data_IF_318600713047
#
_entry.id   IF_318600713047
#
_cell.length_a   1.000
_cell.length_b   1.000
_cell.length_c   1.000
_cell.angle_alpha   90.00
_cell.angle_beta   90.00
_cell.angle_gamma   90.00
#
_symmetry.space_group_name_H-M   'P 1'
#
loop_
_entity.id
_entity.type
_entity.pdbx_description
1 polymer ?
#
# COMPACT_ATOMS: atom_id res chain seq x y z
N UNK A 1 -83.16 -7.13 -17.33
CA UNK A 1 -82.02 -7.00 -18.37
C UNK A 1 -80.60 -6.51 -17.45
N UNK A 2 -79.64 -7.31 -16.51
CA UNK A 2 -78.72 -6.63 -16.42
C UNK A 2 -77.37 -6.61 -16.57
N UNK A 3 -76.83 -5.87 -17.54
CA UNK A 3 -75.16 -6.40 -17.86
C UNK A 3 -74.31 -6.61 -16.75
N UNK A 4 -73.59 -7.29 -16.76
CA UNK A 4 -72.20 -7.13 -16.05
C UNK A 4 -70.99 -7.01 -16.37
N UNK A 5 -71.02 -6.06 -15.87
CA UNK A 5 -69.31 -5.27 -15.85
C UNK A 5 -68.20 -6.22 -15.99
N UNK A 6 -67.62 -6.68 -16.44
CA UNK A 6 -66.65 -7.47 -17.02
C UNK A 6 -65.37 -6.49 -16.86
N UNK A 7 -64.58 -6.18 -15.51
CA UNK A 7 -63.66 -5.42 -15.87
C UNK A 7 -61.88 -6.53 -15.82
N UNK A 8 -61.39 -5.48 -17.02
CA UNK A 8 -60.52 -6.19 -17.74
C UNK A 8 -59.02 -5.96 -16.39
N UNK A 9 -58.51 -6.55 -16.04
CA UNK A 9 -57.24 -6.10 -14.91
C UNK A 9 -55.91 -6.27 -16.06
N UNK A 10 -55.49 -5.79 -16.23
CA UNK A 10 -54.16 -6.01 -17.13
C UNK A 10 -53.09 -5.80 -16.14
N UNK A 11 -52.79 -7.07 -16.18
CA UNK A 11 -51.11 -7.69 -15.70
C UNK A 11 -50.38 -6.97 -16.21
N UNK A 12 -49.39 -6.03 -15.93
CA UNK A 12 -47.92 -5.31 -16.71
C UNK A 12 -47.30 -6.46 -15.93
N UNK A 13 -46.66 -7.56 -16.81
CA UNK A 13 -45.35 -7.84 -16.62
C UNK A 13 -44.17 -7.56 -16.75
N UNK A 14 -43.63 -6.77 -16.13
CA UNK A 14 -42.07 -6.26 -16.23
C UNK A 14 -41.32 -7.05 -16.39
N UNK A 15 -40.99 -7.49 -17.70
CA UNK A 15 -39.58 -8.50 -18.21
C UNK A 15 -38.61 -7.62 -17.61
N UNK A 16 -38.05 -8.49 -16.25
CA UNK A 16 -36.77 -8.22 -16.20
C UNK A 16 -35.57 -8.93 -16.74
N UNK A 17 -34.98 -8.10 -17.58
CA UNK A 17 -34.05 -8.90 -18.39
C UNK A 17 -33.67 -9.77 -17.52
N UNK A 18 -33.12 -10.86 -17.73
CA UNK A 18 -32.81 -12.32 -17.36
C UNK A 18 -31.06 -12.01 -18.02
N UNK A 19 -30.17 -11.74 -17.14
CA UNK A 19 -28.96 -11.42 -17.17
C UNK A 19 -28.48 -12.86 -17.98
N UNK A 20 -27.56 -12.83 -18.62
CA UNK A 20 -26.96 -13.89 -19.33
C UNK A 20 -26.28 -14.84 -18.27
N UNK A 21 -26.10 -15.82 -18.33
CA UNK A 21 -24.88 -16.80 -17.54
C UNK A 21 -24.17 -15.82 -17.56
N UNK A 22 -23.30 -15.45 -18.29
CA UNK A 22 -21.63 -14.97 -17.77
C UNK A 22 -21.90 -13.97 -17.00
N UNK A 23 -23.25 -12.62 -17.43
CA UNK A 23 -23.40 -11.75 -16.44
C UNK A 23 -23.64 -12.00 -14.96
N UNK A 24 -24.59 -13.01 -14.52
CA UNK A 24 -24.41 -13.66 -13.35
C UNK A 24 -23.55 -14.58 -12.90
N UNK A 25 -22.01 -14.48 -13.60
CA UNK A 25 -21.39 -15.20 -13.00
C UNK A 25 -19.89 -14.01 -13.10
N UNK A 26 -20.86 -12.57 -13.80
CA UNK A 26 -19.41 -11.46 -13.35
C UNK A 26 -20.19 -10.55 -12.14
N UNK A 27 -21.22 -11.16 -11.46
CA UNK A 27 -21.70 -10.30 -9.93
C UNK A 27 -20.82 -11.55 -8.84
N UNK A 28 -20.19 -12.25 -9.35
CA UNK A 28 -19.60 -12.64 -7.89
C UNK A 28 -18.07 -12.16 -7.81
N UNK A 29 -18.16 -10.84 -7.97
CA UNK A 29 -17.30 -9.87 -8.19
C UNK A 29 -15.90 -9.59 -7.05
N UNK A 30 -15.01 -9.39 -7.63
CA UNK A 30 -14.20 -8.97 -7.34
C UNK A 30 -14.65 -7.85 -5.45
N UNK A 31 -14.32 -7.77 -4.48
CA UNK A 31 -14.94 -6.87 -3.42
C UNK A 31 -13.44 -6.66 -1.94
N UNK A 32 -13.44 -6.10 -1.82
CA UNK A 32 -12.77 -5.49 -0.46
C UNK A 32 -14.04 -5.74 0.66
N UNK A 33 -14.16 -6.43 1.76
CA UNK A 33 -15.13 -6.44 2.88
C UNK A 33 -14.38 -5.79 3.99
N UNK A 34 -15.20 -4.87 4.72
CA UNK A 34 -14.51 -4.79 6.46
C UNK A 34 -14.72 -5.67 6.93
N UNK A 35 -13.48 -5.76 7.47
CA UNK A 35 -13.23 -7.01 8.28
C UNK A 35 -12.67 -6.26 10.47
N UNK A 36 -12.43 -5.46 10.51
CA UNK A 36 -12.46 -4.78 12.01
C UNK A 36 -11.41 -3.03 11.28
N UNK A 37 -11.50 -1.97 12.19
CA UNK A 37 -10.97 -0.89 12.34
C UNK A 37 -10.78 -0.65 14.06
N UNK A 38 -10.11 -0.22 13.97
CA UNK A 38 -9.69 0.74 15.01
C UNK A 38 -8.56 1.86 15.20
N UNK A 39 -8.86 2.58 16.60
CA UNK A 39 -8.58 3.75 16.40
C UNK A 39 -6.48 3.71 16.88
N UNK A 40 -5.94 3.60 15.90
CA UNK A 40 -3.88 3.79 15.86
C UNK A 40 -3.59 5.15 16.62
N UNK A 41 -3.90 6.51 15.69
CA UNK A 41 -3.26 7.63 16.81
C UNK A 41 -4.49 7.81 17.67
N UNK A 42 -3.68 8.02 19.02
CA UNK A 42 -4.47 8.30 20.37
C UNK A 42 -5.44 9.87 20.41
N UNK A 43 -5.24 10.45 19.07
CA UNK A 43 -5.94 12.17 18.77
C UNK A 43 -6.98 11.40 17.64
N UNK A 44 -7.52 10.36 17.56
CA UNK A 44 -8.62 10.24 16.79
C UNK A 44 -8.71 10.70 15.47
N UNK A 45 -10.06 10.68 15.68
CA UNK A 45 -10.18 11.93 14.17
C UNK A 45 -9.48 13.01 13.97
N UNK A 46 -8.71 13.66 14.99
CA UNK A 46 -7.45 14.87 14.25
C UNK A 46 -6.48 13.62 14.33
N UNK A 47 -6.01 12.80 14.67
CA UNK A 47 -5.00 11.84 14.33
C UNK A 47 -4.89 11.25 12.94
N UNK A 48 -3.25 11.06 12.62
CA UNK A 48 -3.09 10.44 11.23
C UNK A 48 -2.29 8.70 11.56
N UNK A 49 -2.61 8.17 10.66
CA UNK A 49 -2.06 6.68 10.45
C UNK A 49 -0.76 6.83 9.16
N UNK A 50 0.44 6.90 9.00
CA UNK A 50 1.11 6.75 7.70
C UNK A 50 1.63 5.85 7.14
N UNK A 51 1.39 4.94 7.95
CA UNK A 51 2.04 3.82 7.17
C UNK A 51 1.57 2.04 7.87
N UNK A 52 0.91 1.50 7.21
CA UNK A 52 0.72 -0.09 8.07
C UNK A 52 0.94 -1.15 7.19
N UNK A 53 2.04 -2.23 7.70
CA UNK A 53 2.39 -3.63 7.03
C UNK A 53 2.23 -4.59 7.96
N UNK A 54 1.68 -5.50 6.86
CA UNK A 54 1.56 -6.65 7.45
C UNK A 54 3.34 -7.96 8.05
N UNK A 55 3.37 -8.41 8.65
CA UNK A 55 3.68 -9.27 8.99
C UNK A 55 4.10 -10.63 7.62
N UNK A 56 5.10 -11.02 7.80
CA UNK A 56 5.35 -12.30 6.64
C UNK A 56 4.64 -12.99 5.95
N UNK A 57 4.11 -13.41 7.57
CA UNK A 57 3.35 -14.74 7.99
C UNK A 57 1.70 -14.33 8.22
N UNK A 58 1.74 -12.97 7.80
CA UNK A 58 0.43 -12.61 7.61
C UNK A 58 -0.53 -12.53 9.38
N UNK A 59 0.32 -12.44 10.08
CA UNK A 59 -0.70 -12.87 11.52
C UNK A 59 -0.78 -11.53 12.49
N UNK A 60 0.19 -10.39 11.98
CA UNK A 60 0.45 -9.25 12.47
C UNK A 60 0.45 -8.27 11.87
N UNK A 61 0.34 -7.25 12.19
CA UNK A 61 0.63 -5.72 11.19
C UNK A 61 1.22 -4.90 12.41
N UNK A 62 2.11 -4.10 11.53
CA UNK A 62 2.53 -3.08 12.57
C UNK A 62 1.99 -1.64 11.62
N UNK A 63 1.95 -0.64 12.73
CA UNK A 63 1.49 0.62 11.85
C UNK A 63 2.02 1.99 12.73
N UNK A 64 2.59 2.93 11.64
CA UNK A 64 3.31 4.38 12.67
C UNK A 64 2.32 5.29 12.02
N UNK A 65 2.29 6.39 13.24
CA UNK A 65 1.24 7.20 13.34
C UNK A 65 1.93 8.57 13.68
N UNK A 66 1.50 9.41 12.74
CA UNK A 66 1.66 11.32 13.16
C UNK A 66 2.08 11.86 13.93
N UNK A 67 0.49 11.88 15.12
CA UNK A 67 0.61 13.18 15.81
C UNK A 67 0.79 12.26 16.79
N UNK A 68 0.33 11.13 17.68
CA UNK A 68 1.11 10.43 19.07
C UNK A 68 2.31 10.05 18.83
N UNK A 69 2.61 9.79 17.60
CA UNK A 69 4.17 9.52 17.58
C UNK A 69 4.55 7.99 17.97
N UNK A 70 3.19 7.37 17.50
CA UNK A 70 3.39 5.61 17.94
C UNK A 70 3.57 4.82 17.20
N UNK A 71 4.73 3.61 17.20
CA UNK A 71 4.36 2.16 16.49
C UNK A 71 4.04 1.11 17.57
N UNK A 72 2.91 0.63 16.81
CA UNK A 72 1.88 -0.26 17.35
C UNK A 72 1.85 -1.54 16.30
N UNK A 73 1.79 -2.58 17.56
CA UNK A 73 1.88 -3.71 16.56
C UNK A 73 0.50 -4.43 16.99
N UNK A 74 -0.82 -5.32 16.09
CA UNK A 74 -1.26 -5.56 16.09
C UNK A 74 -1.95 -6.92 15.75
N UNK A 75 -2.34 -7.63 16.26
CA UNK A 75 -3.37 -9.03 16.21
C UNK A 75 -3.96 -9.28 14.42
N UNK A 76 -3.21 -9.10 13.59
CA UNK A 76 -4.35 -9.93 12.24
C UNK A 76 -5.82 -9.63 12.60
N UNK A 77 -5.80 -11.46 13.26
CA UNK A 77 -7.24 -11.79 12.95
C UNK A 77 -8.62 -11.08 13.95
N UNK A 78 -8.15 -9.68 15.00
CA UNK A 78 -8.97 -9.51 15.77
C UNK A 78 -8.59 -7.74 16.16
N UNK A 79 -7.45 -7.48 15.20
CA UNK A 79 -7.05 -5.76 15.47
C UNK A 79 -7.18 -5.61 16.95
N UNK A 80 -6.38 -6.79 18.07
CA UNK A 80 -6.03 -6.59 19.29
C UNK A 80 -4.06 -6.08 19.35
N UNK A 81 -4.42 -5.03 19.68
CA UNK A 81 -2.77 -4.08 20.26
C UNK A 81 -2.02 -5.21 20.91
N UNK A 82 -1.03 -5.30 20.80
CA UNK A 82 0.05 -6.43 21.30
C UNK A 82 0.64 -5.76 22.25
N UNK A 83 1.47 -4.11 21.53
CA UNK A 83 2.34 -3.44 22.16
C UNK A 83 2.13 -2.04 21.38
N UNK A 84 2.74 -0.70 21.88
CA UNK A 84 2.81 0.20 21.51
C UNK A 84 4.32 0.69 22.22
N UNK A 85 5.32 1.43 21.19
CA UNK A 85 6.33 2.39 21.39
C UNK A 85 6.03 3.46 21.30
N UNK A 86 6.60 4.38 21.10
CA UNK A 86 6.75 6.16 20.60
C UNK A 86 7.89 6.55 19.97
N UNK A 87 7.87 7.00 18.98
CA UNK A 87 9.52 7.87 18.64
C UNK A 87 9.17 8.87 19.31
N UNK A 88 10.14 10.40 18.95
CA UNK A 88 10.51 11.64 19.32
C UNK A 88 9.45 12.81 18.35
N UNK A 89 9.01 12.25 17.43
CA UNK A 89 8.95 13.06 16.49
C UNK A 89 7.94 11.79 15.52
N UNK A 90 7.06 11.71 14.74
CA UNK A 90 5.81 11.18 13.68
C UNK A 90 6.53 10.31 13.13
N UNK A 91 6.27 8.96 13.04
CA UNK A 91 6.66 7.91 12.13
C UNK A 91 5.96 7.64 10.66
N UNK A 92 6.98 7.92 9.92
CA UNK A 92 6.20 8.00 9.01
C UNK A 92 6.37 6.73 7.62
N UNK A 93 7.14 5.36 8.44
CA UNK A 93 7.27 4.35 7.38
C UNK A 93 7.48 3.00 8.95
N UNK A 94 7.11 2.17 8.56
CA UNK A 94 7.36 0.97 9.42
C UNK A 94 7.59 -0.24 8.46
N UNK A 95 8.34 -1.24 8.32
CA UNK A 95 8.51 -2.59 8.15
C UNK A 95 8.81 -3.77 8.53
N UNK A 96 8.84 -4.78 8.04
CA UNK A 96 9.14 -5.88 9.05
C UNK A 96 10.24 -6.39 7.96
N UNK A 97 11.09 -7.68 8.76
CA UNK A 97 11.83 -8.13 8.23
C UNK A 97 11.18 -9.27 8.08
N UNK A 98 11.50 -9.95 6.90
CA UNK A 98 11.05 -11.77 6.32
C UNK A 98 10.87 -12.29 7.51
N UNK A 99 12.28 -12.75 8.26
CA UNK A 99 11.73 -13.61 9.11
C UNK A 99 10.83 -13.26 10.39
N UNK A 100 10.15 -12.35 10.67
CA UNK A 100 9.28 -12.16 11.59
C UNK A 100 9.74 -11.56 12.51
N UNK A 101 11.73 -11.50 12.50
CA UNK A 101 12.03 -11.22 13.82
C UNK A 101 11.60 -9.68 14.62
N UNK A 102 11.76 -8.90 13.29
CA UNK A 102 12.25 -7.18 13.53
C UNK A 102 11.16 -6.74 12.82
N UNK A 103 10.96 -5.17 13.35
CA UNK A 103 9.98 -4.51 13.03
C UNK A 103 10.91 -3.04 13.18
N UNK A 104 11.18 -2.23 12.11
CA UNK A 104 12.06 -1.24 11.93
C UNK A 104 10.83 -0.03 11.63
N UNK A 105 11.17 1.13 11.96
CA UNK A 105 10.12 2.42 12.41
C UNK A 105 10.90 3.48 11.81
N UNK A 106 10.83 4.22 10.71
CA UNK A 106 11.40 5.28 10.49
C UNK A 106 10.65 6.57 10.92
N UNK A 107 11.28 7.53 11.34
CA UNK A 107 10.94 9.24 11.80
C UNK A 107 11.16 10.19 11.66
N UNK A 108 10.67 11.22 11.47
CA UNK A 108 11.12 12.83 11.62
C UNK A 108 12.19 13.33 12.55
N UNK A 109 12.55 12.19 13.52
CA UNK A 109 13.40 13.08 14.78
C UNK A 109 14.74 11.80 13.80
N UNK A 110 14.92 11.48 12.58
CA UNK A 110 16.15 11.43 11.98
C UNK A 110 16.65 9.88 12.65
N UNK A 111 15.85 8.86 13.30
CA UNK A 111 16.20 7.59 13.73
C UNK A 111 15.22 6.71 12.67
N UNK A 112 16.07 6.08 12.27
CA UNK A 112 15.26 4.52 11.96
C UNK A 112 15.58 3.19 13.64
N UNK A 113 14.70 2.83 13.91
CA UNK A 113 14.53 2.12 15.30
C UNK A 113 14.22 0.58 15.06
N UNK A 114 14.74 0.00 15.25
CA UNK A 114 14.76 -1.91 15.20
C UNK A 114 14.24 -1.72 16.10
N UNK A 115 13.06 -2.70 16.16
CA UNK A 115 12.56 -3.53 17.52
C UNK A 115 12.33 -5.27 17.12
N UNK A 116 12.90 -5.64 18.46
CA UNK A 116 12.32 -6.91 18.79
C UNK A 116 10.78 -7.18 18.23
N UNK A 117 10.02 -7.92 17.28
CA UNK A 117 9.01 -7.62 16.59
C UNK A 117 7.54 -8.59 17.56
N UNK A 118 8.38 -9.41 18.88
CA UNK A 118 7.79 -10.20 19.95
C UNK A 118 7.34 -8.92 21.19
N UNK A 119 8.72 -8.55 21.64
CA UNK A 119 8.37 -7.94 22.62
C UNK A 119 8.40 -6.46 22.42
N UNK A 120 8.79 -5.82 21.34
CA UNK A 120 8.83 -4.27 21.45
C UNK A 120 10.15 -3.62 21.94
N UNK A 121 11.37 -4.53 22.33
CA UNK A 121 12.72 -3.96 22.65
C UNK A 121 13.50 -3.05 21.49
N UNK A 122 14.12 -2.58 21.90
CA UNK A 122 15.06 -1.84 20.89
C UNK A 122 16.25 -2.83 20.66
N UNK A 123 16.12 -2.99 19.31
CA UNK A 123 17.37 -3.69 18.84
C UNK A 123 18.76 -2.59 18.27
N UNK A 124 18.04 -2.03 17.66
CA UNK A 124 19.05 -0.66 17.25
C UNK A 124 18.20 1.07 16.85
N UNK A 125 19.46 1.92 16.87
CA UNK A 125 18.89 3.15 16.75
C UNK A 125 19.47 3.52 15.43
N UNK A 126 19.06 3.87 14.19
CA UNK A 126 20.08 4.19 13.16
C UNK A 126 19.95 5.48 12.61
N UNK A 127 20.57 6.32 13.19
CA UNK A 127 20.90 7.97 13.34
C UNK A 127 21.40 8.56 11.47
N UNK A 128 20.08 8.93 10.79
CA UNK A 128 20.28 9.59 9.78
C UNK A 128 20.26 11.30 9.98
N UNK A 129 20.76 11.94 8.49
CA UNK A 129 21.14 13.46 8.66
C UNK A 129 19.94 14.24 8.70
N UNK A 130 18.67 13.57 8.36
CA UNK A 130 17.06 14.10 7.57
C UNK A 130 16.19 13.11 8.43
N UNK A 131 15.01 13.52 8.20
CA UNK A 131 13.86 13.05 8.51
C UNK A 131 13.65 11.57 7.49
N UNK A 132 12.92 10.65 7.99
CA UNK A 132 13.50 9.27 6.95
C UNK A 132 11.86 8.75 6.48
N UNK A 133 11.32 9.25 4.96
CA UNK A 133 9.96 8.60 4.38
C UNK A 133 10.17 7.21 4.24
N UNK A 134 10.84 6.93 3.48
CA UNK A 134 11.26 5.51 2.53
C UNK A 134 12.12 4.30 3.63
N UNK A 135 11.30 3.29 3.43
CA UNK A 135 12.00 2.50 4.48
C UNK A 135 11.71 1.05 4.09
N UNK A 136 12.25 0.17 3.20
CA UNK A 136 11.96 -1.14 3.03
C UNK A 136 13.41 -2.48 3.55
N UNK A 137 12.73 -3.63 3.93
CA UNK A 137 13.69 -4.50 4.02
C UNK A 137 13.61 -5.69 3.18
N UNK A 138 14.87 -6.30 2.93
CA UNK A 138 14.72 -7.23 1.99
C UNK A 138 14.25 -8.27 2.03
N UNK A 139 13.78 -9.11 0.78
CA UNK A 139 12.60 -10.32 1.07
C UNK A 139 13.37 -11.66 1.63
N UNK A 140 15.02 -11.19 1.43
CA UNK A 140 15.87 -12.55 2.13
C UNK A 140 16.10 -12.15 3.77
N UNK A 141 15.79 -10.74 4.56
CA UNK A 141 15.76 -10.16 5.40
C UNK A 141 17.22 -10.11 6.05
N UNK A 142 18.39 -9.92 5.23
CA UNK A 142 19.44 -9.22 5.27
C UNK A 142 20.13 -8.15 5.40
N UNK A 143 19.03 -7.14 4.59
CA UNK A 143 19.30 -5.93 4.20
C UNK A 143 17.83 -4.90 4.65
N UNK A 144 18.56 -3.56 5.43
CA UNK A 144 17.44 -3.21 5.64
C UNK A 144 18.37 -1.51 4.68
N UNK A 145 16.84 -0.73 4.13
CA UNK A 145 17.02 0.02 3.71
C UNK A 145 16.24 1.70 3.52
N UNK A 146 16.70 2.49 3.62
CA UNK A 146 16.30 3.88 3.91
C UNK A 146 16.68 5.14 3.67
N UNK A 147 15.50 5.65 2.96
CA UNK A 147 15.65 6.52 2.42
C UNK A 147 15.71 8.19 3.13
N UNK A 148 16.21 8.85 2.87
CA UNK A 148 16.17 10.16 3.55
C UNK A 148 15.25 11.60 2.56
N UNK A 149 14.48 12.72 3.30
CA UNK A 149 14.25 13.77 2.89
C UNK A 149 15.19 14.51 1.98
N UNK A 150 14.90 15.24 1.41
CA UNK A 150 16.12 16.14 0.34
C UNK A 150 17.00 16.97 1.41
N UNK A 151 18.11 16.64 1.14
CA UNK A 151 18.97 17.80 1.88
C UNK A 151 19.99 18.67 0.49
N UNK A 152 20.97 18.70 1.08
CA UNK A 152 22.37 19.96 0.67
C UNK A 152 23.96 19.09 0.44
N UNK A 153 24.16 18.94 -0.57
CA UNK A 153 25.24 17.82 -0.46
C UNK A 153 26.33 19.34 -0.14
N UNK A 154 28.07 19.10 -0.35
CA UNK A 154 29.46 19.53 0.21
C UNK A 154 28.90 20.60 -1.21
N UNK A 155 28.49 20.45 -2.43
CA UNK A 155 29.26 20.88 -3.55
C UNK A 155 27.73 22.04 -4.14
N UNK A 156 26.93 21.80 -2.84
CA UNK A 156 25.20 22.61 -2.67
C UNK A 156 24.30 22.18 -3.77
N UNK A 157 24.30 20.92 -4.39
CA UNK A 157 23.56 19.91 -5.05
C UNK A 157 22.65 19.66 -4.10
N UNK A 158 21.28 18.96 -4.81
CA UNK A 158 20.09 18.33 -3.91
C UNK A 158 20.52 17.06 -3.93
N UNK A 159 20.51 16.69 -2.65
CA UNK A 159 20.83 14.94 -2.43
C UNK A 159 19.73 14.34 -1.70
N UNK A 160 19.02 12.89 -1.98
CA UNK A 160 18.28 12.27 -1.18
C UNK A 160 19.07 10.89 -0.79
N UNK A 161 19.37 10.99 0.34
CA UNK A 161 20.62 9.62 0.86
C UNK A 161 19.39 8.46 0.39
N UNK A 162 20.24 7.08 0.34
CA UNK A 162 19.37 6.02 0.43
C UNK A 162 20.75 5.12 1.22
N UNK A 163 20.33 4.69 2.53
CA UNK A 163 21.08 3.85 3.21
C UNK A 163 21.27 2.43 3.53
N UNK A 164 21.82 1.68 3.24
CA UNK A 164 21.57 0.35 3.07
C UNK A 164 22.45 -0.25 4.42
N UNK A 165 21.74 -0.82 5.18
CA UNK A 165 22.59 -1.56 6.16
C UNK A 165 22.36 -3.08 6.19
N UNK A 166 23.14 -4.01 6.48
CA UNK A 166 23.70 -4.96 7.05
C UNK A 166 22.99 -5.24 8.68
N UNK A 167 21.90 -6.56 8.24
CA UNK A 167 20.75 -7.21 9.30
C UNK A 167 21.73 -8.46 9.63
N UNK A 168 21.30 -8.99 11.26
CA UNK A 168 21.34 -7.85 12.32
C UNK A 168 22.01 -7.07 12.99
N UNK A 169 23.51 -6.64 12.30
CA UNK A 169 24.80 -6.23 12.57
C UNK A 169 24.03 -4.30 12.86
N UNK A 170 23.25 -3.82 11.96
CA UNK A 170 22.85 -3.10 11.95
C UNK A 170 24.20 -1.56 11.61
N UNK A 171 25.14 -2.53 10.23
CA UNK A 171 26.21 -1.98 9.54
C UNK A 171 25.56 -1.33 8.88
N UNK A 172 26.07 0.14 8.33
CA UNK A 172 25.32 0.77 7.07
C UNK A 172 26.65 -0.02 5.98
N UNK A 173 26.54 -0.38 5.10
CA UNK A 173 27.37 -0.99 4.31
C UNK A 173 27.47 -0.18 2.68
N UNK A 174 25.91 0.66 2.75
CA UNK A 174 26.43 1.05 1.12
C UNK A 174 25.45 2.34 1.30
N UNK A 175 25.64 3.66 0.71
CA UNK A 175 24.88 4.77 0.45
C UNK A 175 24.98 4.93 -0.98
N UNK A 176 23.47 5.38 -1.45
CA UNK A 176 23.01 5.68 -2.48
C UNK A 176 22.19 7.59 -3.06
N UNK A 177 22.14 7.82 -3.69
CA UNK A 177 22.17 9.41 -4.12
C UNK A 177 21.07 9.09 -4.62
N UNK A 178 19.56 9.61 -4.50
CA UNK A 178 18.47 9.55 -5.29
C UNK A 178 18.44 11.19 -5.72
N UNK A 179 19.22 12.19 -5.66
CA UNK A 179 19.07 13.04 -6.24
C UNK A 179 17.91 14.86 -5.60
N UNK A 180 16.60 13.80 -4.76
CA UNK A 180 15.84 14.64 -4.29
C UNK A 180 15.34 13.74 -2.90
N UNK A 181 14.00 13.92 -1.91
CA UNK A 181 13.99 13.42 -0.97
C UNK A 181 13.15 12.05 -2.03
N UNK A 182 13.35 10.63 -1.09
CA UNK A 182 13.24 9.71 -1.20
C UNK A 182 11.66 9.30 -0.25
N UNK A 183 10.54 9.08 -1.05
CA UNK A 183 9.15 8.91 -0.50
C UNK A 183 8.96 7.31 0.13
N UNK A 184 9.44 6.55 -0.79
CA UNK A 184 9.40 5.33 -0.85
C UNK A 184 10.43 4.44 -1.40
N UNK A 185 10.50 3.18 -0.80
CA UNK A 185 11.59 1.68 -1.35
C UNK A 185 10.70 0.33 -1.32
N UNK A 186 11.78 -0.19 -2.08
CA UNK A 186 10.70 -1.27 -2.35
C UNK A 186 11.99 -2.34 -3.22
N UNK A 187 12.36 -3.99 -2.96
CA UNK A 187 12.48 -4.64 -3.61
C UNK A 187 12.12 -5.39 -4.36
N UNK A 188 12.58 -5.70 -5.61
CA UNK A 188 12.15 -6.78 -6.19
C UNK A 188 11.85 -7.96 -5.64
N UNK A 189 10.86 -9.01 -6.48
CA UNK A 189 10.57 -10.00 -5.24
C UNK A 189 11.85 -11.01 -5.28
N UNK A 190 12.80 -10.86 -6.17
CA UNK A 190 14.27 -11.89 -6.38
C UNK A 190 15.20 -10.89 -5.33
N UNK A 191 14.90 -9.60 -4.77
CA UNK A 191 16.04 -9.11 -4.13
C UNK A 191 16.94 -8.81 -5.30
N UNK A 192 17.11 -8.72 -6.44
CA UNK A 192 17.97 -8.32 -7.61
C UNK A 192 17.74 -7.02 -8.11
N UNK A 193 16.76 -6.08 -7.53
CA UNK A 193 16.58 -4.49 -7.66
C UNK A 193 16.08 -3.99 -6.65
N UNK A 194 16.36 -2.88 -6.23
CA UNK A 194 15.76 -1.68 -5.33
C UNK A 194 15.48 -0.65 -6.19
N UNK A 195 14.18 -0.26 -5.79
CA UNK A 195 12.90 0.83 -6.19
C UNK A 195 13.34 1.66 -5.19
N UNK A 196 13.51 3.22 -5.87
CA UNK A 196 13.22 4.61 -5.26
C UNK A 196 12.19 5.05 -5.59
N UNK A 197 11.40 5.47 -4.83
CA UNK A 197 10.41 6.47 -5.33
C UNK A 197 10.71 7.84 -4.66
N UNK A 198 10.68 8.87 -5.13
CA UNK A 198 10.78 10.33 -4.72
C UNK A 198 10.62 11.38 -5.71
N UNK A 199 10.94 12.46 -4.89
CA UNK A 199 10.18 13.87 -6.19
C UNK A 199 11.57 13.81 -7.67
N UNK A 200 10.98 14.05 -8.69
CA UNK A 200 11.05 14.32 -9.78
C UNK A 200 11.13 12.87 -10.66
N UNK A 201 11.30 11.67 -10.01
CA UNK A 201 11.99 10.35 -11.12
C UNK A 201 11.39 8.94 -9.48
N UNK A 202 11.31 8.07 -10.06
CA UNK A 202 11.73 6.27 -9.80
C UNK A 202 12.44 6.20 -10.21
N UNK A 203 13.72 5.42 -9.72
CA UNK A 203 15.28 5.16 -10.01
C UNK A 203 15.04 3.52 -9.59
N UNK A 204 15.77 2.61 -10.18
CA UNK A 204 15.90 1.86 -10.43
C UNK A 204 17.72 1.00 -10.18
N UNK A 205 17.85 0.53 -9.07
CA UNK A 205 19.21 0.27 -8.78
C UNK A 205 19.32 -1.29 -8.97
N UNK A 206 20.66 -2.39 -8.97
CA UNK A 206 20.91 -3.60 -9.38
C UNK A 206 21.32 -3.35 -7.39
N UNK A 207 21.14 -4.76 -7.07
CA UNK A 207 21.75 -4.72 -5.83
C UNK A 207 22.92 -5.44 -5.69
N UNK A 208 23.39 -5.86 -6.28
CA UNK A 208 24.85 -6.74 -6.64
C UNK A 208 25.81 -6.04 -6.65
N UNK A 209 25.54 -4.92 -7.15
CA UNK A 209 26.44 -4.13 -7.40
C UNK A 209 26.28 -2.03 -6.89
N UNK A 210 24.68 -1.92 -6.77
CA UNK A 210 24.22 -1.11 -6.59
C UNK A 210 24.10 -0.11 -7.08
N UNK A 211 24.75 -0.10 -8.97
CA UNK A 211 24.66 0.44 -9.64
C UNK A 211 23.22 1.04 -10.63
N UNK A 212 23.14 2.36 -11.01
CA UNK A 212 21.95 3.07 -11.45
C UNK A 212 21.22 2.38 -12.94
N UNK A 213 20.57 1.30 -12.73
CA UNK A 213 20.27 0.99 -13.81
C UNK A 213 19.38 2.18 -14.98
N UNK A 214 18.28 2.41 -14.16
CA UNK A 214 17.37 3.14 -14.98
C UNK A 214 16.83 4.07 -13.92
N UNK A 215 16.45 5.29 -14.84
CA UNK A 215 15.58 6.53 -14.00
C UNK A 215 14.63 6.70 -15.18
N UNK A 216 13.06 6.35 -14.26
CA UNK A 216 11.81 6.58 -14.55
C UNK A 216 11.18 8.15 -14.41
N UNK A 217 10.65 8.56 -15.50
CA UNK A 217 9.96 9.80 -15.25
C UNK A 217 9.51 10.04 -16.21
N UNK A 218 8.26 11.04 -16.34
CA UNK A 218 6.95 11.70 -17.05
C UNK A 218 8.03 12.90 -17.89
N UNK A 219 8.01 13.53 -19.00
CA UNK A 219 8.34 14.70 -19.35
C UNK A 219 8.08 16.22 -18.24
N UNK A 220 7.49 16.01 -17.76
CA UNK A 220 7.78 16.90 -16.18
C UNK A 220 7.90 16.68 -15.29
N UNK A 221 7.62 17.45 -14.13
CA UNK A 221 8.40 17.27 -12.53
C UNK A 221 7.39 16.48 -12.08
N UNK A 222 7.35 15.75 -11.51
CA UNK A 222 6.35 14.99 -10.38
C UNK A 222 7.05 14.59 -9.44
N UNK A 223 5.92 14.71 -8.32
CA UNK A 223 6.60 14.41 -6.65
C UNK A 223 5.68 12.97 -6.59
N UNK A 224 6.55 11.55 -7.05
CA UNK A 224 6.07 10.24 -6.35
C UNK A 224 5.69 10.25 -5.42
N UNK A 225 5.10 9.84 -4.72
CA UNK A 225 4.54 9.68 -3.29
C UNK A 225 4.61 8.04 -2.83
N UNK A 226 4.21 7.28 -4.11
CA UNK A 226 4.43 5.71 -3.95
C UNK A 226 4.67 4.99 -4.94
N UNK A 227 5.08 3.50 -5.46
CA UNK A 227 5.43 2.96 -6.08
C UNK A 227 5.01 1.03 -5.95
N UNK A 228 6.13 0.51 -6.94
CA UNK A 228 6.32 -0.98 -6.81
C UNK A 228 6.55 -1.97 -7.85
N UNK A 229 7.51 -2.97 -7.86
CA UNK A 229 7.69 -3.76 -8.93
C UNK A 229 6.37 -4.26 -8.71
N UNK A 230 5.84 -5.10 -10.43
CA UNK A 230 4.95 -6.34 -10.08
C UNK A 230 5.68 -7.17 -9.90
N UNK A 231 4.39 -8.03 -9.27
CA UNK A 231 5.07 -9.65 -8.84
C UNK A 231 6.28 -10.62 -9.44
N UNK A 232 5.64 -10.15 -10.79
CA UNK A 232 6.74 -10.94 -12.03
C UNK A 232 8.14 -10.55 -12.33
N UNK A 233 8.11 -9.05 -11.88
CA UNK A 233 9.12 -8.06 -11.58
C UNK A 233 9.00 -7.62 -13.48
N UNK A 234 8.12 -7.59 -14.28
CA UNK A 234 7.94 -7.24 -15.63
C UNK A 234 7.96 -5.47 -15.42
N UNK A 235 7.03 -5.19 -14.95
CA UNK A 235 6.40 -3.48 -14.21
C UNK A 235 6.71 -3.15 -13.57
N UNK A 236 7.10 -1.71 -13.65
CA UNK A 236 7.20 -0.22 -12.50
C UNK A 236 5.99 -0.34 -12.27
N UNK A 237 5.58 -0.07 -11.68
CA UNK A 237 4.14 1.16 -11.17
C UNK A 237 4.54 2.54 -10.14
N UNK A 238 3.83 3.50 -10.60
CA UNK A 238 4.10 4.45 -8.90
C UNK A 238 3.18 5.67 -9.10
N UNK A 239 2.61 6.04 -8.11
CA UNK A 239 1.67 7.11 -8.28
C UNK A 239 2.55 8.74 -8.12
N UNK A 240 1.80 9.37 -8.32
CA UNK A 240 2.47 10.70 -7.92
C UNK A 240 1.42 12.24 -8.35
N UNK A 241 1.93 13.28 -7.80
CA UNK A 241 1.29 14.45 -8.36
C UNK A 241 2.32 15.30 -8.98
N UNK A 242 2.06 15.60 -10.56
CA UNK A 242 2.62 16.38 -11.17
C UNK A 242 1.99 17.75 -11.64
N UNK A 243 2.48 18.68 -12.16
CA UNK A 243 1.93 19.76 -12.68
C UNK A 243 0.84 20.62 -12.53
N UNK A 244 0.16 19.84 -11.87
CA UNK A 244 -1.49 20.17 -11.53
C UNK A 244 -1.69 19.17 -9.74
N UNK A 245 -2.72 19.58 -9.41
CA UNK A 245 -3.19 19.21 -8.16
C UNK A 245 -3.94 17.60 -7.98
N UNK A 246 -3.45 17.23 -9.30
CA UNK A 246 -4.16 15.87 -9.53
C UNK A 246 -3.18 14.76 -9.76
N UNK A 247 -3.24 13.60 -9.13
CA UNK A 247 -2.60 12.05 -8.72
C UNK A 247 -2.75 11.71 -10.22
N UNK A 248 -1.54 10.89 -10.73
CA UNK A 248 -1.56 9.74 -11.57
C UNK A 248 -0.88 8.92 -10.96
N UNK A 249 -1.21 7.89 -12.07
CA UNK A 249 -0.68 6.44 -12.02
C UNK A 249 0.00 6.59 -13.14
N UNK A 250 1.22 5.88 -13.04
CA UNK A 250 2.06 5.57 -14.37
C UNK A 250 2.07 4.20 -14.15
N UNK A 251 3.01 4.00 -15.15
CA UNK A 251 2.91 2.29 -15.30
C UNK A 251 3.95 1.72 -16.49
N UNK A 252 5.04 1.48 -16.39
CA UNK A 252 6.68 1.43 -17.21
C UNK A 252 6.40 -0.27 -17.34
N UNK A 253 7.30 -0.67 -18.54
CA UNK A 253 7.91 -1.85 -18.35
C UNK A 253 9.48 -1.36 -17.68
N UNK A 254 9.75 -2.50 -16.96
CA UNK A 254 10.65 -2.16 -15.94
C UNK A 254 12.02 -2.77 -17.41
N UNK A 255 11.92 -3.58 -18.35
CA UNK A 255 13.29 -3.41 -19.00
C UNK A 255 13.82 -2.09 -19.73
N UNK A 256 12.74 -2.30 -20.43
CA UNK A 256 13.15 -0.98 -21.32
C UNK A 256 12.75 0.53 -20.86
N UNK A 257 12.55 0.61 -19.97
CA UNK A 257 11.37 1.71 -19.05
C UNK A 257 10.33 2.49 -19.82
N UNK A 258 10.48 2.30 -20.70
CA UNK A 258 9.11 2.29 -21.75
C UNK A 258 7.55 3.06 -20.46
N UNK A 259 7.38 4.06 -20.82
CA UNK A 259 5.98 4.46 -20.26
C UNK A 259 4.75 3.68 -20.99
N UNK A 260 4.42 2.81 -20.25
CA UNK A 260 3.05 2.03 -20.87
C UNK A 260 1.49 2.72 -20.84
N UNK A 261 1.39 3.24 -19.26
CA UNK A 261 0.53 3.54 -19.02
C UNK A 261 0.50 5.00 -18.65
N UNK A 262 -0.14 6.16 -18.83
CA UNK A 262 -0.24 7.12 -17.35
C UNK A 262 -2.29 7.45 -17.23
N UNK A 263 -3.08 7.46 -16.04
CA UNK A 263 -3.82 7.41 -15.90
C UNK A 263 -4.64 7.97 -14.79
N UNK A 264 -5.62 8.50 -14.15
CA UNK A 264 -6.54 9.13 -13.03
C UNK A 264 -7.87 9.26 -13.56
N UNK A 265 -8.30 8.67 -12.48
CA UNK A 265 -9.48 8.63 -12.04
C UNK A 265 -10.24 9.47 -10.85
N UNK A 266 -9.49 9.88 -9.91
CA UNK A 266 -10.43 10.11 -8.85
C UNK A 266 -9.76 12.21 -9.15
N UNK A 267 -8.80 12.76 -10.05
CA UNK A 267 -8.78 14.23 -9.12
C UNK A 267 -7.93 14.68 -8.42
N UNK A 268 -7.82 13.54 -7.31
CA UNK A 268 -7.22 13.87 -6.19
C UNK A 268 -5.85 13.38 -6.07
N UNK A 269 -4.84 13.58 -5.09
CA UNK A 269 -3.58 13.28 -4.95
C UNK A 269 -3.77 11.51 -4.27
N UNK A 270 -2.86 10.77 -5.14
CA UNK A 270 -2.93 9.33 -5.00
C UNK A 270 -1.76 9.36 -4.01
N UNK A 271 -1.94 8.82 -2.80
CA UNK A 271 -0.79 8.72 -1.73
C UNK A 271 0.08 7.20 -1.74
N UNK A 272 -0.74 6.36 -1.76
CA UNK A 272 -0.45 4.86 -1.67
C UNK A 272 -0.97 4.16 -2.92
N UNK A 273 0.09 2.87 -3.47
CA UNK A 273 -0.36 1.81 -4.68
C UNK A 273 0.17 0.55 -3.80
N UNK A 274 -0.64 -0.51 -4.44
CA UNK A 274 -0.26 -1.86 -3.81
C UNK A 274 -0.15 -2.92 -5.17
N UNK A 275 0.49 -3.83 -5.26
CA UNK A 275 0.09 -5.30 -6.14
C UNK A 275 -0.25 -6.10 -5.12
N UNK A 276 -1.45 -6.58 -5.87
CA UNK A 276 -1.86 -7.50 -5.43
C UNK A 276 -0.88 -8.50 -5.59
N UNK A 277 -0.81 -9.94 -4.57
CA UNK A 277 0.63 -10.43 -4.58
C UNK A 277 0.49 -11.68 -5.94
N UNK A 278 -1.03 -11.84 -6.65
CA UNK A 278 -1.27 -12.98 -8.22
C UNK A 278 -0.62 -11.76 -8.81
N UNK A 279 -0.65 -10.50 -8.84
CA UNK A 279 0.33 -9.77 -10.30
C UNK A 279 -1.23 -9.65 -11.03
N UNK A 280 -1.88 -9.54 -10.96
CA UNK A 280 -3.37 -9.44 -11.76
C UNK A 280 -4.19 -8.36 -11.54
N UNK A 281 -3.81 -7.60 -10.18
CA UNK A 281 -4.79 -6.50 -9.67
C UNK A 281 -3.68 -5.43 -8.53
N UNK A 282 -4.15 -4.30 -9.11
CA UNK A 282 -3.35 -3.55 -8.27
C UNK A 282 -4.53 -2.40 -7.46
N UNK A 283 -4.58 -1.84 -6.26
CA UNK A 283 -4.84 -0.78 -5.34
C UNK A 283 -4.20 0.08 -5.49
N UNK A 284 -5.53 1.60 -5.45
CA UNK A 284 -4.79 2.51 -5.06
C UNK A 284 -5.58 3.44 -4.12
N UNK A 285 -5.26 4.48 -3.04
CA UNK A 285 -5.50 5.26 -2.42
C UNK A 285 -5.07 6.46 -1.97
N UNK A 286 -5.54 7.64 -1.79
CA UNK A 286 -5.19 8.73 -1.13
C UNK A 286 -5.97 9.86 -0.56
N UNK A 287 -5.96 10.99 -1.26
CA UNK A 287 -7.04 12.19 -0.91
C UNK A 287 -8.82 11.75 -1.51
N UNK A 288 -8.95 10.76 -2.14
CA UNK A 288 -9.87 10.25 -2.44
C UNK A 288 -10.63 9.57 -0.99
N UNK A 289 -11.52 9.34 -0.74
CA UNK A 289 -12.37 8.29 0.27
C UNK A 289 -12.86 7.07 -0.25
N UNK A 290 -12.26 7.20 -1.13
CA UNK A 290 -11.93 5.65 -1.86
C UNK A 290 -10.76 4.70 -1.98
N UNK A 291 -11.06 3.47 -2.04
CA UNK A 291 -9.64 2.49 -2.09
C UNK A 291 -10.10 2.20 -3.86
N UNK A 292 -9.22 2.26 -4.96
CA UNK A 292 -9.47 1.58 -6.28
C UNK A 292 -8.69 0.73 -6.69
N UNK A 293 -9.79 -0.59 -7.12
CA UNK A 293 -9.04 -0.90 -7.52
C UNK A 293 -9.20 -1.65 -9.17
N UNK A 294 -8.15 -1.86 -9.67
CA UNK A 294 -7.97 -2.54 -11.36
C UNK A 294 -7.43 -3.23 -11.71
N UNK A 295 -7.51 -4.21 -12.63
CA UNK A 295 -7.18 -5.43 -13.04
C UNK A 295 -5.49 -4.85 -14.10
N UNK A 296 -4.38 -5.45 -14.05
CA UNK A 296 -3.70 -5.25 -15.03
C UNK A 296 -3.69 -5.23 -16.31
N UNK A 297 -4.26 -6.29 -16.99
CA UNK A 297 -5.29 -6.75 -18.35
C UNK A 297 -6.07 -5.45 -18.99
N UNK A 298 -6.97 -5.25 -18.10
CA UNK A 298 -7.58 -3.99 -18.56
C UNK A 298 -6.94 -2.67 -19.11
N UNK A 299 -6.09 -2.50 -17.67
CA UNK A 299 -5.12 -0.90 -17.63
C UNK A 299 -3.98 -1.38 -18.99
N UNK A 300 -3.42 -2.83 -19.32
CA UNK A 300 -2.94 -2.61 -20.42
C UNK A 300 -3.63 -2.59 -22.07
N UNK A 301 -4.85 -2.82 -21.91
CA UNK A 301 -5.76 -3.42 -23.11
C UNK A 301 -6.67 -2.20 -23.09
N UNK A 302 -6.84 -1.07 -22.23
CA UNK A 302 -7.57 0.13 -23.30
C UNK A 302 -6.69 1.27 -22.74
N UNK A 303 -7.34 2.39 -23.93
CA UNK A 303 -6.67 3.84 -23.66
C UNK A 303 -6.42 4.24 -22.20
N UNK A 304 -6.23 5.12 -22.32
CA UNK A 304 -5.78 6.05 -20.79
C UNK A 304 -7.02 6.44 -19.74
N UNK A 305 -7.76 6.73 -20.58
CA UNK A 305 -8.83 7.65 -20.02
C UNK A 305 -10.08 6.60 -20.06
N UNK A 306 -9.82 5.46 -20.38
CA UNK A 306 -11.10 4.34 -20.80
C UNK A 306 -10.58 3.33 -19.55
N UNK A 307 -9.98 2.83 -18.78
CA UNK A 307 -9.66 2.09 -18.20
C UNK A 307 -10.35 1.62 -17.36
N UNK A 308 -11.29 0.53 -16.93
CA UNK A 308 -12.47 0.26 -16.13
C UNK A 308 -11.70 0.33 -14.62
N UNK A 309 -12.42 1.19 -14.08
CA UNK A 309 -12.33 0.19 -12.60
C UNK A 309 -13.11 -1.12 -12.00
N UNK A 310 -12.47 -1.54 -11.30
CA UNK A 310 -12.40 -3.49 -11.37
C UNK A 310 -13.13 -3.38 -9.97
N UNK A 311 -12.95 -2.42 -8.96
CA UNK A 311 -13.96 -2.36 -7.83
C UNK A 311 -13.37 -1.08 -7.21
N UNK A 312 -14.45 -0.53 -6.55
CA UNK A 312 -14.04 0.35 -5.34
C UNK A 312 -14.53 0.15 -4.22
N UNK A 313 -14.09 0.75 -2.73
CA UNK A 313 -14.39 0.65 -1.69
C UNK A 313 -14.60 1.95 -0.96
N UNK A 314 -15.64 2.48 -0.02
CA UNK A 314 -15.58 3.41 0.71
C UNK A 314 -14.77 3.43 1.88
N UNK A 315 -13.85 3.66 2.13
CA UNK A 315 -12.85 3.79 2.91
C UNK A 315 -13.04 4.60 4.22
N UNK A 316 -14.08 5.65 4.26
CA UNK A 316 -14.30 6.49 5.07
C UNK A 316 -13.51 7.74 5.41
N UNK A 317 -12.26 8.27 4.61
CA UNK A 317 -11.24 9.32 4.94
C UNK A 317 -10.20 8.24 3.97
N UNK A 318 -9.72 9.70 4.01
CA UNK A 318 -8.10 9.58 2.87
C UNK A 318 -7.42 8.37 3.57
N UNK A 319 -6.71 7.63 2.52
CA UNK A 319 -5.84 6.37 2.78
C UNK A 319 -4.69 7.25 2.81
N UNK A 320 -3.56 7.03 3.78
CA UNK A 320 -2.37 7.46 3.69
C UNK A 320 -1.07 6.38 2.73
N UNK A 321 -2.00 4.93 3.40
CA UNK A 321 -0.95 3.75 3.11
C UNK A 321 -1.87 2.75 2.72
N UNK A 322 -1.78 1.53 1.78
CA UNK A 322 -2.56 0.65 1.42
C UNK A 322 -1.21 -0.37 1.43
N UNK A 323 -1.33 -1.91 1.80
CA UNK A 323 -0.73 -2.92 1.62
C UNK A 323 -1.72 -4.09 1.88
N UNK A 324 -1.33 -4.82 0.89
CA UNK A 324 -2.20 -6.42 0.56
C UNK A 324 -0.75 -7.67 1.57
N UNK A 325 -1.10 -8.30 2.41
CA UNK A 325 -0.70 -9.38 2.90
C UNK A 325 -0.02 -10.56 1.72
N UNK A 326 1.16 -11.25 2.19
CA UNK A 326 1.54 -12.20 0.88
C UNK A 326 0.93 -12.97 0.52
N UNK A 327 -0.25 -13.82 1.11
CA UNK A 327 -1.46 -14.45 0.56
C UNK A 327 -2.25 -13.87 -0.70
N UNK A 328 -2.55 -12.50 -0.54
CA UNK A 328 -3.22 -11.87 -1.04
C UNK A 328 -5.05 -11.74 -0.69
N UNK A 329 -5.01 -12.08 0.65
CA UNK A 329 -6.11 -12.64 1.62
C UNK A 329 -6.89 -11.46 1.88
N UNK A 330 -5.80 -9.88 2.07
CA UNK A 330 -6.19 -9.32 3.16
C UNK A 330 -5.56 -7.70 2.47
N UNK A 331 -6.41 -6.64 3.04
CA UNK A 331 -5.48 -5.31 2.56
C UNK A 331 -5.48 -4.80 3.61
N UNK A 332 -4.08 -4.51 4.18
CA UNK A 332 -4.69 -2.90 5.29
C UNK A 332 -4.44 -1.61 4.51
N UNK A 333 -5.46 -0.57 5.08
CA UNK A 333 -5.47 0.68 5.06
C UNK A 333 -5.14 1.56 6.53
N UNK A 334 -4.61 2.43 6.40
CA UNK A 334 -4.42 3.55 7.07
C UNK A 334 -4.70 4.62 7.02
N UNK A 335 -4.86 5.65 7.71
CA UNK A 335 -6.09 7.02 7.31
C UNK A 335 -5.58 7.85 8.30
N UNK A 336 -5.84 9.81 7.59
CA UNK A 336 -5.54 10.67 7.96
C UNK A 336 -6.87 10.46 9.37
N UNK A 337 -7.87 9.87 9.43
CA UNK A 337 -8.39 10.25 10.90
C UNK A 337 -8.10 9.11 11.92
N UNK A 338 -6.70 8.98 12.00
CA UNK A 338 -5.90 8.28 12.55
C UNK A 338 -6.73 6.25 13.23
N UNK A 339 -7.28 6.16 11.63
CA UNK A 339 -7.89 4.63 12.07
C UNK A 339 -6.81 4.19 10.96
N UNK A 340 -6.58 2.67 11.82
CA UNK A 340 -6.03 1.38 10.54
C UNK A 340 -7.63 0.56 10.70
N UNK A 341 -7.38 -0.13 9.07
CA UNK A 341 -8.76 -0.66 9.00
C UNK A 341 -7.96 -1.86 8.10
N UNK A 342 -8.52 -3.10 8.39
CA UNK A 342 -8.48 -4.25 8.09
C UNK A 342 -9.54 -4.97 6.86
N UNK A 343 -9.68 -4.93 5.79
CA UNK A 343 -10.10 -5.58 4.66
C UNK A 343 -9.69 -6.91 3.95
N UNK A 344 -10.73 -7.80 4.13
CA UNK A 344 -10.79 -8.93 3.14
C UNK A 344 -11.09 -8.69 1.76
N UNK A 345 -10.12 -9.34 1.26
CA UNK A 345 -10.15 -9.44 -0.59
C UNK A 345 -11.04 -10.61 -0.90
N UNK A 346 -11.67 -10.52 -1.38
CA UNK A 346 -13.01 -11.71 -2.16
C UNK A 346 -13.13 -11.14 -3.78
N UNK A 347 -12.13 -11.98 -4.60
CA UNK A 347 -12.02 -12.27 -5.85
C UNK A 347 -11.62 -13.75 -6.57
N UNK A 348 -11.51 -13.44 -7.71
CA UNK A 348 -11.82 -14.68 -8.20
C UNK A 348 -10.69 -15.74 -8.25
N UNK A 349 -9.48 -15.52 -7.26
CA UNK A 349 -8.59 -16.48 -6.86
C UNK A 349 -8.94 -16.71 -5.44
N UNK A 350 -10.43 -16.38 -4.91
CA UNK A 350 -10.53 -16.67 -3.40
C UNK A 350 -10.54 -17.88 -3.27
N UNK A 351 -10.91 -18.67 -4.19
CA UNK A 351 -11.23 -20.11 -3.64
C UNK A 351 -10.69 -21.24 -1.83
N UNK A 352 -9.60 -20.21 -1.57
CA UNK A 352 -9.37 -19.98 -0.35
C UNK A 352 -9.69 -19.64 0.77
N UNK A 353 -10.17 -18.56 0.23
CA UNK A 353 -10.39 -17.43 0.91
C UNK A 353 -11.95 -17.47 1.48
N UNK A 354 -12.93 -18.15 0.95
CA UNK A 354 -14.63 -18.41 1.22
C UNK A 354 -14.30 -19.42 2.56
N UNK A 355 -13.15 -20.15 3.45
CA UNK A 355 -13.27 -20.86 4.26
C UNK A 355 -12.60 -19.79 5.32
N UNK A 356 -11.56 -18.52 4.66
CA UNK A 356 -11.00 -17.91 6.02
C UNK A 356 -11.90 -16.58 6.21
N UNK A 357 -12.73 -15.97 5.29
CA UNK A 357 -13.55 -15.31 5.62
C UNK A 357 -14.82 -15.98 6.46
N UNK A 358 -15.08 -17.22 6.53
CA UNK A 358 -16.19 -17.98 7.43
C UNK A 358 -15.40 -18.17 8.98
N UNK A 359 -14.07 -18.14 9.15
CA UNK A 359 -13.66 -18.31 10.01
C UNK A 359 -13.23 -17.15 10.85
N UNK A 360 -13.36 -15.91 10.15
CA UNK A 360 -13.17 -14.11 10.71
C UNK A 360 -14.44 -14.45 11.00
N UNK A 361 -15.34 -14.56 10.46
CA UNK A 361 -16.54 -14.11 10.33
C UNK A 361 -17.28 -15.01 11.96
N UNK A 362 -16.83 -15.92 12.10
CA UNK A 362 -17.13 -17.15 13.29
C UNK A 362 -16.67 -16.70 14.56
N UNK A 363 -14.64 -15.88 14.43
CA UNK A 363 -14.11 -15.51 15.41
C UNK A 363 -14.86 -14.36 15.44
N UNK A 364 -15.49 -13.17 15.20
CA UNK A 364 -15.88 -12.04 14.97
C UNK A 364 -17.43 -12.17 15.67
N UNK A 365 -18.21 -13.24 15.39
CA UNK A 365 -19.42 -13.77 16.17
C UNK A 365 -18.82 -14.01 17.47
N UNK A 366 -17.89 -14.98 17.44
CA UNK A 366 -17.47 -15.39 19.03
C UNK A 366 -17.02 -14.35 19.72
N UNK A 367 -16.25 -13.51 19.46
CA UNK A 367 -15.79 -12.17 20.34
C UNK A 367 -16.78 -10.72 20.59
N UNK A 368 -18.28 -11.24 20.39
CA UNK A 368 -19.36 -10.81 20.41
C UNK A 368 -20.91 -10.83 21.33
N UNK A 369 -20.05 -12.45 21.85
CA UNK A 369 -20.95 -13.28 22.52
C UNK A 369 -20.49 -12.62 23.85
N UNK A 370 -21.83 -12.35 24.76
CA UNK A 370 -21.27 -11.88 26.29
C UNK A 370 -21.10 -12.63 26.99
#
# INVERSE_FOLDING_TARGET
MKMRNITLSTFIFILLPLLSPAQQYLDYQLRLEPVWSRVADALGEIGSVESAEFSPDGKHIVSGTKYDNSVIMWRTSDGTELWRKYAAQEVERVGWSADNQYVAAASEDFLVTVYDAESGAIQHELQHTQGIDGLTWSHQGSLLVTGEEKSKSADGKDQGLIRVYEMPSGKEIHTLDHGNTVNELFFSQDDKYLLSVGHGSVKVYRTDDWSLQQTLKPDYYTIFTSGGFSPDGKHVIAVGQGGTSRGNTYLWERESGKLLKMFNHTGKKIESIAWHPSGNYIAHAGHDPYIYVYRLGDILAHGNDEIPIAHRVWASDHAEFIDFNADGSFLVSAHQNGLIKLWVWMGEDAGLNSRRHQQVKQAQEAAQQP
#
